data_IF_012741524149
#
_entry.id   IF_012741524149
#
_cell.length_a   1.000
_cell.length_b   1.000
_cell.length_c   1.000
_cell.angle_alpha   90.00
_cell.angle_beta   90.00
_cell.angle_gamma   90.00
#
_symmetry.space_group_name_H-M   'P 1'
#
loop_
_entity.id
_entity.type
_entity.pdbx_description
1 polymer ?
#
# COMPACT_ATOMS: atom_id res chain seq x y z
N UNK A 1 0.78 -15.20 -24.67
CA UNK A 1 0.11 -14.72 -23.92
C UNK A 1 0.71 -14.77 -22.68
N UNK A 2 1.39 -14.33 -21.69
CA UNK A 2 1.59 -14.64 -20.43
C UNK A 2 0.48 -14.94 -19.98
N UNK A 3 0.11 -16.12 -18.84
CA UNK A 3 -0.45 -16.45 -17.72
C UNK A 3 -0.32 -15.23 -16.25
N UNK A 4 -1.17 -14.37 -16.00
CA UNK A 4 -0.76 -13.97 -14.94
C UNK A 4 -1.06 -14.57 -13.20
N UNK A 5 0.59 -14.42 -12.83
CA UNK A 5 0.52 -15.51 -11.39
C UNK A 5 0.09 -14.68 -10.49
N UNK A 6 -1.26 -14.88 -9.82
CA UNK A 6 -1.75 -14.20 -8.49
C UNK A 6 -1.74 -14.78 -7.56
N UNK A 7 -0.54 -14.54 -6.41
CA UNK A 7 -0.58 -15.05 -4.80
C UNK A 7 -1.79 -15.21 -4.31
N UNK A 8 -2.06 -16.71 -3.74
CA UNK A 8 -3.08 -17.00 -2.66
C UNK A 8 -3.51 -15.65 -1.86
N UNK A 9 -3.16 -15.36 -1.37
CA UNK A 9 -3.30 -14.38 -0.74
C UNK A 9 -3.61 -12.69 -1.64
N UNK A 10 -3.69 -12.84 -2.24
CA UNK A 10 -4.21 -11.83 -3.01
C UNK A 10 -5.12 -12.14 -4.08
N UNK A 11 -5.72 -13.37 -4.18
CA UNK A 11 -6.40 -14.02 -5.21
C UNK A 11 -7.90 -13.24 -5.09
N UNK A 12 -8.67 -13.35 -3.98
CA UNK A 12 -9.66 -12.62 -3.50
C UNK A 12 -9.44 -11.23 -4.14
N UNK A 13 -8.79 -9.78 -3.96
CA UNK A 13 -8.53 -8.68 -4.28
C UNK A 13 -8.05 -8.79 -5.72
N UNK A 14 -7.47 -9.98 -6.21
CA UNK A 14 -6.98 -9.21 -7.70
C UNK A 14 -7.92 -10.04 -8.42
N UNK A 15 -9.15 -10.47 -8.33
CA UNK A 15 -9.88 -11.09 -8.99
C UNK A 15 -10.51 -10.23 -10.47
N UNK A 16 -10.68 -8.88 -10.09
CA UNK A 16 -11.15 -8.36 -11.32
C UNK A 16 -9.98 -7.73 -11.76
N UNK A 17 -8.44 -7.71 -11.54
CA UNK A 17 -7.23 -7.59 -12.59
C UNK A 17 -7.04 -8.95 -13.20
N UNK A 18 -7.35 -10.02 -12.69
CA UNK A 18 -7.21 -10.99 -13.71
C UNK A 18 -8.39 -11.05 -14.48
N UNK A 19 -9.51 -10.55 -14.50
CA UNK A 19 -10.74 -10.72 -15.31
C UNK A 19 -10.39 -9.44 -16.40
N UNK A 20 -10.26 -8.57 -16.16
CA UNK A 20 -9.39 -7.32 -17.02
C UNK A 20 -8.05 -7.95 -17.92
N UNK A 21 -7.14 -8.94 -17.74
CA UNK A 21 -6.23 -9.10 -17.66
C UNK A 21 -6.63 -10.20 -18.97
N UNK A 22 -7.72 -10.99 -19.12
CA UNK A 22 -7.57 -11.83 -20.00
C UNK A 22 -8.89 -11.54 -21.24
N UNK A 23 -9.09 -9.76 -20.98
CA UNK A 23 -10.06 -9.57 -21.92
C UNK A 23 -9.07 -9.19 -23.45
N UNK A 24 -9.89 -8.79 -24.45
CA UNK A 24 -9.15 -8.87 -25.91
C UNK A 24 -9.03 -7.18 -26.12
N UNK A 25 -9.22 -6.59 -25.22
CA UNK A 25 -9.30 -4.72 -25.38
C UNK A 25 -7.77 -4.43 -25.62
N UNK A 26 -7.61 -3.91 -26.14
CA UNK A 26 -5.81 -3.24 -26.37
C UNK A 26 -5.18 -2.80 -25.45
N UNK A 27 -6.05 -2.13 -24.18
CA UNK A 27 -5.69 -1.16 -23.55
C UNK A 27 -5.47 -2.20 -21.95
N UNK A 28 -5.84 -3.38 -21.99
CA UNK A 28 -5.66 -4.12 -21.43
C UNK A 28 -4.79 -4.00 -20.43
N UNK A 29 -3.30 -4.00 -20.46
CA UNK A 29 -2.30 -3.88 -19.77
C UNK A 29 -2.23 -2.85 -19.09
N UNK A 30 -2.29 -1.48 -19.62
CA UNK A 30 -2.61 -0.02 -18.86
C UNK A 30 -3.77 -0.71 -17.76
N UNK A 31 -5.00 -1.17 -18.25
CA UNK A 31 -5.80 -1.24 -17.56
C UNK A 31 -5.44 -1.91 -15.77
N UNK A 32 -5.39 -2.99 -16.43
CA UNK A 32 -4.47 -4.25 -15.29
C UNK A 32 -3.50 -3.17 -14.16
N UNK A 33 -2.57 -2.51 -15.01
CA UNK A 33 -1.91 -2.11 -14.27
C UNK A 33 -2.18 -1.01 -13.44
N UNK A 34 -3.51 0.25 -13.84
CA UNK A 34 -3.70 1.19 -12.78
C UNK A 34 -4.57 0.51 -11.75
N UNK A 35 -5.21 -0.32 -11.91
CA UNK A 35 -5.96 -1.23 -10.66
C UNK A 35 -4.79 -1.97 -9.93
N UNK A 36 -4.35 -2.59 -10.55
CA UNK A 36 -3.60 -3.61 -9.78
C UNK A 36 -2.70 -2.43 -8.49
N UNK A 37 -2.52 -1.04 -9.40
CA UNK A 37 -1.50 0.08 -8.33
C UNK A 37 -2.55 0.36 -7.68
N UNK A 38 -3.74 1.03 -8.05
CA UNK A 38 -4.73 1.32 -7.13
C UNK A 38 -5.00 0.36 -5.63
N UNK A 39 -5.02 -1.30 -6.00
CA UNK A 39 -4.67 -1.91 -5.13
C UNK A 39 -3.95 -2.23 -4.01
N UNK A 40 -2.47 -1.20 -4.47
CA UNK A 40 -0.95 -1.60 -3.33
C UNK A 40 -1.52 -0.12 -2.72
N UNK A 41 -1.95 1.05 -3.25
CA UNK A 41 -2.38 2.02 -2.36
C UNK A 41 -3.36 1.90 -1.74
N UNK A 42 -4.06 1.08 -1.54
CA UNK A 42 -5.23 0.38 -0.50
C UNK A 42 -4.56 -0.76 0.26
N UNK A 43 -4.16 -1.37 0.15
CA UNK A 43 -3.60 -2.26 0.85
C UNK A 43 -2.50 -1.25 2.11
N UNK A 44 -1.44 -0.63 1.43
CA UNK A 44 -0.79 0.40 2.43
C UNK A 44 -1.53 1.51 3.04
N UNK A 45 -2.73 2.41 2.46
CA UNK A 45 -3.65 2.97 3.66
C UNK A 45 -3.78 2.22 4.44
N UNK A 46 -4.83 1.02 4.24
CA UNK A 46 -5.24 0.18 5.14
C UNK A 46 -4.27 -0.65 6.70
N UNK A 47 -3.44 -0.97 5.86
CA UNK A 47 -2.10 -1.50 7.20
C UNK A 47 -1.68 -0.57 8.27
N UNK A 48 -1.48 0.48 7.52
CA UNK A 48 -1.22 1.57 8.11
C UNK A 48 -2.16 2.48 9.10
N UNK A 49 -3.47 1.88 8.44
CA UNK A 49 -4.70 2.81 9.32
C UNK A 49 -5.07 1.73 10.32
N UNK A 50 -4.54 0.62 10.57
CA UNK A 50 -4.52 -0.94 11.28
C UNK A 50 -3.73 -0.55 12.36
N UNK A 51 -2.38 -0.44 11.71
CA UNK A 51 -1.38 -0.18 13.13
C UNK A 51 -1.43 1.37 13.99
N UNK A 52 -1.87 2.58 13.39
CA UNK A 52 -2.21 3.83 14.16
C UNK A 52 -4.26 3.42 14.68
N UNK A 53 -4.43 2.79 14.50
CA UNK A 53 -6.11 2.09 15.49
C UNK A 53 -5.80 1.19 16.76
N UNK A 54 -4.53 0.26 16.64
CA UNK A 54 -3.77 -0.22 17.71
C UNK A 54 -3.19 0.62 18.84
N UNK A 55 -3.07 1.93 18.57
CA UNK A 55 -2.61 2.65 19.55
C UNK A 55 -3.60 3.72 20.70
N UNK A 56 -5.00 3.72 19.32
CA UNK A 56 -5.94 4.06 19.76
C UNK A 56 -7.20 3.70 20.66
N UNK A 57 -6.92 2.02 20.28
CA UNK A 57 -7.77 1.31 20.40
C UNK A 57 -9.05 1.53 20.18
N UNK A 58 -10.26 0.88 20.62
CA UNK A 58 -11.57 0.76 19.89
C UNK A 58 -12.56 1.97 20.25
N UNK A 59 -11.67 3.54 20.23
CA UNK A 59 -13.01 4.79 20.65
C UNK A 59 -13.13 5.34 19.36
N UNK A 60 -14.14 4.75 18.31
CA UNK A 60 -15.16 4.99 17.60
C UNK A 60 -14.89 6.52 17.20
N UNK A 61 -14.70 7.46 18.26
CA UNK A 61 -14.70 9.01 17.87
C UNK A 61 -12.99 9.20 17.79
N UNK A 62 -12.26 8.68 17.98
CA UNK A 62 -10.82 8.50 17.83
C UNK A 62 -10.57 7.90 16.31
N UNK A 63 -11.03 6.46 16.29
CA UNK A 63 -11.10 5.93 14.78
C UNK A 63 -11.52 7.61 13.86
N UNK A 64 -12.98 7.89 13.98
CA UNK A 64 -13.22 8.86 13.03
C UNK A 64 -12.57 9.99 12.71
N UNK A 65 -12.02 10.30 13.84
CA UNK A 65 -11.10 11.67 13.63
C UNK A 65 -9.40 11.13 12.77
N UNK A 66 -9.30 10.33 13.25
CA UNK A 66 -7.75 10.07 12.20
C UNK A 66 -8.09 9.31 10.78
N UNK A 67 -9.82 8.69 10.71
CA UNK A 67 -10.07 8.89 9.29
C UNK A 67 -10.07 10.48 8.66
N UNK A 68 -10.26 11.03 9.48
CA UNK A 68 -10.79 12.80 8.84
C UNK A 68 -9.48 13.06 8.64
N UNK A 69 -8.58 13.18 9.71
CA UNK A 69 -7.12 13.38 9.36
C UNK A 69 -5.96 12.75 8.15
N UNK A 70 -6.55 11.31 8.05
CA UNK A 70 -6.07 10.81 6.68
C UNK A 70 -6.68 11.06 5.27
N UNK A 71 -7.77 11.67 5.60
CA UNK A 71 -8.45 12.21 3.90
C UNK A 71 -8.43 13.50 3.75
N UNK A 72 -8.28 14.62 4.61
CA UNK A 72 -8.15 15.86 4.83
C UNK A 72 -6.59 16.03 4.14
N UNK A 73 -5.26 14.95 4.55
CA UNK A 73 -4.79 15.14 3.69
C UNK A 73 -4.32 14.51 2.36
N UNK A 74 -4.04 15.66 1.36
CA UNK A 74 -3.76 15.33 -0.18
C UNK A 74 -2.82 14.74 -0.62
N UNK A 75 -1.62 14.77 -0.09
CA UNK A 75 -0.25 14.88 -0.16
C UNK A 75 0.11 13.33 0.60
N UNK A 76 -0.58 11.93 0.70
CA UNK A 76 -0.31 10.99 1.21
C UNK A 76 -0.42 9.87 -0.03
N UNK A 77 0.98 9.40 -0.16
CA UNK A 77 1.09 8.84 -1.28
C UNK A 77 1.77 7.13 -0.48
N UNK A 78 1.45 5.67 -1.41
CA UNK A 78 2.05 4.42 -0.58
C UNK A 78 3.50 4.54 -0.19
N UNK A 79 4.27 5.47 -0.27
CA UNK A 79 5.61 5.75 0.19
C UNK A 79 5.96 6.50 1.41
N UNK A 80 4.56 7.46 1.38
CA UNK A 80 4.01 8.19 2.94
C UNK A 80 3.93 7.08 3.64
N UNK A 81 3.16 5.87 3.68
CA UNK A 81 2.06 5.20 4.45
C UNK A 81 2.84 3.91 4.61
N UNK A 82 4.27 3.66 3.47
CA UNK A 82 5.11 2.96 4.56
C UNK A 82 5.96 3.19 5.16
N UNK A 83 6.25 4.70 5.35
CA UNK A 83 7.57 5.05 5.84
C UNK A 83 6.61 5.23 7.12
N UNK A 84 5.65 5.67 7.16
CA UNK A 84 4.95 5.35 8.46
C UNK A 84 4.83 4.08 9.53
N UNK A 85 4.30 3.07 7.92
CA UNK A 85 4.11 1.62 8.81
C UNK A 85 5.79 1.26 9.33
N UNK A 86 7.13 1.54 8.60
CA UNK A 86 8.08 1.66 8.73
C UNK A 86 8.53 1.98 10.54
N UNK A 87 7.90 3.66 10.78
CA UNK A 87 8.41 3.97 11.92
C UNK A 87 7.44 3.49 13.01
N UNK A 88 6.63 2.71 12.84
CA UNK A 88 5.49 2.26 13.70
C UNK A 88 6.10 0.93 14.18
N UNK A 89 6.56 0.13 13.10
CA UNK A 89 6.76 -0.76 13.33
C UNK A 89 8.35 -1.08 13.80
N UNK A 90 9.30 0.19 13.69
CA UNK A 90 10.73 0.20 13.84
C UNK A 90 11.37 -0.65 13.19
N UNK A 91 11.12 -1.15 12.35
CA UNK A 91 12.07 -1.66 11.39
C UNK A 91 12.20 -0.59 10.00
N UNK A 92 12.66 -1.58 8.58
CA UNK A 92 13.42 -0.85 7.74
C UNK A 92 12.37 -1.32 6.78
N UNK A 93 12.16 -1.12 5.19
CA UNK A 93 11.14 -1.21 4.04
C UNK A 93 11.79 -2.29 3.84
N UNK A 94 13.14 -2.75 3.85
CA UNK A 94 13.74 -4.13 3.29
C UNK A 94 13.45 -5.13 4.24
N UNK A 95 12.67 -4.75 5.81
CA UNK A 95 12.50 -5.94 6.27
C UNK A 95 11.24 -6.43 6.47
N UNK A 96 10.36 -5.27 5.58
CA UNK A 96 8.76 -5.53 5.28
C UNK A 96 8.68 -6.44 4.35
N UNK A 97 9.72 -5.96 3.31
CA UNK A 97 9.47 -6.73 2.06
C UNK A 97 10.23 -7.66 1.49
N UNK A 98 11.31 -8.09 2.57
CA UNK A 98 12.20 -8.97 2.85
C UNK A 98 13.46 -8.92 1.51
N UNK A 99 14.01 -10.29 1.20
CA UNK A 99 14.82 -10.15 0.20
C UNK A 99 14.15 -9.66 -1.43
N UNK A 100 13.37 -9.50 -1.29
CA UNK A 100 12.88 -9.03 -2.86
C UNK A 100 12.90 -7.57 -2.87
N UNK A 101 12.99 -6.86 -1.73
CA UNK A 101 12.79 -5.22 -1.68
C UNK A 101 14.30 -4.73 -2.69
N UNK A 102 15.26 -5.49 -2.72
CA UNK A 102 16.37 -4.70 -3.54
C UNK A 102 16.35 -5.04 -4.71
N UNK A 103 15.50 -6.10 -5.36
CA UNK A 103 14.98 -6.35 -6.92
C UNK A 103 13.84 -5.34 -6.96
N UNK A 104 12.77 -5.58 -6.49
CA UNK A 104 11.69 -4.44 -6.03
C UNK A 104 11.36 -3.15 -6.21
N UNK A 105 12.30 -2.28 -5.34
CA UNK A 105 12.13 -1.46 -4.70
C UNK A 105 12.30 -0.04 -5.90
N UNK A 106 13.62 -0.55 -6.95
CA UNK A 106 13.79 0.48 -8.25
C UNK A 106 12.64 0.40 -9.06
N UNK A 107 11.88 -0.77 -9.21
CA UNK A 107 10.86 -1.48 -10.39
C UNK A 107 9.48 -0.58 -9.75
N UNK A 108 8.83 -0.37 -8.31
CA UNK A 108 7.84 0.44 -7.70
C UNK A 108 7.95 1.93 -7.75
N UNK A 109 9.15 2.28 -7.64
CA UNK A 109 9.89 3.52 -7.73
C UNK A 109 9.81 4.51 -9.31
N UNK A 110 10.07 3.28 -10.27
CA UNK A 110 9.74 3.43 -11.50
C UNK A 110 8.28 3.84 -11.84
N UNK A 111 7.94 2.80 -11.77
CA UNK A 111 6.30 2.35 -11.64
C UNK A 111 5.52 3.81 -11.47
N UNK A 112 6.08 4.12 -10.39
CA UNK A 112 5.10 5.51 -9.71
C UNK A 112 5.11 6.86 -10.65
N UNK A 113 6.36 6.82 -10.52
CA UNK A 113 6.83 8.02 -11.77
C UNK A 113 5.99 8.20 -13.05
N UNK A 114 5.29 7.73 -13.31
CA UNK A 114 4.64 7.22 -15.09
C UNK A 114 3.11 7.05 -15.06
N UNK A 115 2.84 6.49 -13.44
CA UNK A 115 1.40 5.71 -13.33
C UNK A 115 0.83 7.17 -13.24
N UNK A 116 1.02 8.25 -12.77
CA UNK A 116 0.16 9.36 -12.68
C UNK A 116 -0.23 9.99 -14.07
N UNK A 117 0.69 9.84 -15.01
CA UNK A 117 0.67 10.41 -16.52
C UNK A 117 -0.39 9.11 -17.14
N UNK A 118 -0.13 8.30 -17.19
CA UNK A 118 -0.76 6.98 -17.57
C UNK A 118 -2.51 7.51 -17.38
N UNK A 119 -2.55 7.59 -15.93
CA UNK A 119 -4.46 8.15 -15.23
C UNK A 119 -4.57 8.96 -15.85
N UNK A 120 -3.98 10.55 -16.64
CA UNK A 120 -4.14 11.21 -17.07
C UNK A 120 -4.51 11.67 -18.32
N UNK A 121 -3.98 10.30 -18.92
CA UNK A 121 -3.80 10.19 -20.64
C UNK A 121 -2.71 11.07 -21.01
N UNK A 122 -1.77 11.53 -20.33
CA UNK A 122 -0.32 12.57 -20.66
C UNK A 122 0.57 10.95 -20.85
N UNK A 123 1.52 11.95 -21.86
CA UNK A 123 3.02 11.54 -22.43
C UNK A 123 3.86 11.42 -21.48
N UNK A 124 3.85 9.82 -21.31
CA UNK A 124 5.33 9.46 -20.14
C UNK A 124 6.24 9.81 -20.27
N UNK A 125 6.36 10.31 -21.67
CA UNK A 125 7.88 9.96 -21.89
C UNK A 125 8.82 9.16 -21.67
N UNK A 126 7.97 7.74 -22.01
CA UNK A 126 8.74 6.62 -22.40
C UNK A 126 8.00 5.75 -23.20
N UNK A 127 8.43 4.30 -23.94
CA UNK A 127 8.09 3.77 -24.55
C UNK A 127 7.92 2.64 -23.88
N UNK A 128 6.63 2.59 -23.59
CA UNK A 128 6.02 1.61 -22.87
C UNK A 128 5.17 0.87 -23.68
N UNK A 129 6.12 -1.19 -23.40
CA UNK A 129 5.27 -1.72 -24.21
C UNK A 129 4.21 -2.54 -23.61
N UNK A 130 3.35 -3.50 -24.66
CA UNK A 130 2.43 -4.31 -23.38
C UNK A 130 3.51 -4.81 -22.63
N UNK A 131 4.13 -5.56 -23.13
CA UNK A 131 5.22 -6.32 -22.33
C UNK A 131 6.08 -5.32 -20.86
N UNK A 132 6.31 -4.41 -21.51
CA UNK A 132 6.78 -3.97 -19.83
C UNK A 132 5.59 -3.50 -18.94
N UNK A 133 4.27 -3.11 -19.09
CA UNK A 133 3.14 -3.17 -18.67
C UNK A 133 3.17 -4.46 -17.71
N UNK A 134 2.92 -5.16 -18.66
CA UNK A 134 2.76 -6.54 -17.58
C UNK A 134 3.90 -7.41 -16.97
N UNK A 135 5.26 -6.91 -17.31
CA UNK A 135 6.47 -6.57 -16.12
C UNK A 135 5.65 -6.20 -14.93
N UNK A 136 5.50 -5.17 -14.82
CA UNK A 136 5.24 -3.47 -13.84
C UNK A 136 4.09 -4.18 -13.26
N UNK A 137 2.90 -4.99 -13.57
CA UNK A 137 2.01 -5.45 -13.05
C UNK A 137 2.48 -6.70 -11.86
N UNK A 138 3.42 -7.43 -12.63
CA UNK A 138 3.87 -8.30 -11.82
C UNK A 138 4.91 -8.58 -10.58
N UNK A 139 5.89 -6.96 -10.52
CA UNK A 139 6.50 -6.44 -9.62
C UNK A 139 5.45 -6.19 -9.00
N UNK A 140 4.26 -5.33 -8.88
CA UNK A 140 3.62 -4.47 -8.32
C UNK A 140 2.64 -6.07 -7.06
N UNK A 141 2.52 -6.94 -7.94
CA UNK A 141 1.35 -8.19 -7.28
C UNK A 141 3.46 -8.81 -6.45
N UNK A 142 4.34 -8.84 -6.73
CA UNK A 142 5.27 -9.31 -5.93
C UNK A 142 5.44 -8.86 -4.88
N UNK A 143 5.52 -7.36 -4.89
CA UNK A 143 5.55 -6.64 -3.89
C UNK A 143 4.63 -6.56 -2.69
N UNK A 144 3.29 -6.41 -3.17
CA UNK A 144 2.07 -6.84 -2.59
C UNK A 144 2.35 -7.71 -1.57
N UNK A 145 2.65 -9.18 -2.21
CA UNK A 145 2.65 -10.50 -1.73
C UNK A 145 3.74 -10.13 -0.64
N UNK A 146 4.59 -10.21 -0.73
CA UNK A 146 5.97 -9.72 0.15
C UNK A 146 5.34 -8.59 1.39
N UNK A 147 4.56 -7.57 1.25
CA UNK A 147 3.97 -6.70 2.22
C UNK A 147 2.88 -7.76 3.04
N UNK A 148 2.20 -8.34 2.52
CA UNK A 148 1.41 -9.05 2.95
C UNK A 148 1.31 -10.37 3.63
N UNK A 149 2.63 -11.23 2.98
CA UNK A 149 2.90 -11.94 3.99
C UNK A 149 3.98 -11.27 5.20
N UNK A 150 4.91 -10.56 5.78
CA UNK A 150 5.01 -9.32 6.53
C UNK A 150 4.11 -9.21 7.17
N UNK A 151 2.95 -8.79 7.02
CA UNK A 151 2.21 -7.86 7.99
C UNK A 151 0.99 -9.00 8.76
N UNK A 152 1.16 -10.06 7.93
CA UNK A 152 0.44 -11.57 8.29
C UNK A 152 1.29 -11.99 9.43
N UNK A 153 2.20 -11.71 9.12
CA UNK A 153 3.35 -12.59 10.59
C UNK A 153 3.70 -11.54 11.33
N UNK A 154 3.75 -10.41 11.75
CA UNK A 154 4.08 -9.52 12.69
C UNK A 154 3.42 -8.92 12.66
N UNK A 155 2.16 -8.36 12.38
CA UNK A 155 1.06 -6.99 12.46
C UNK A 155 -0.28 -8.17 12.91
N UNK A 156 -0.81 -9.54 12.76
CA UNK A 156 -1.73 -10.00 12.36
C UNK A 156 -2.63 -9.64 11.45
N UNK A 157 -2.37 -8.47 10.18
CA UNK A 157 -2.98 -7.99 9.36
C UNK A 157 -2.41 -7.70 8.37
N UNK A 158 -2.23 -7.60 7.25
CA UNK A 158 -1.38 -7.85 5.56
C UNK A 158 -2.46 -6.47 4.80
N UNK A 159 -3.30 -5.69 5.36
CA UNK A 159 -3.73 -4.95 4.61
C UNK A 159 -5.25 -5.02 3.47
N UNK A 160 -5.74 -6.29 2.80
CA UNK A 160 -6.12 -7.15 2.11
C UNK A 160 -7.58 -7.55 2.28
N UNK A 161 -7.94 -7.83 3.98
CA UNK A 161 -9.25 -8.43 4.31
C UNK A 161 -10.32 -7.10 4.90
N UNK A 162 -11.13 -6.98 4.44
CA UNK A 162 -12.14 -6.07 4.72
C UNK A 162 -12.39 -5.83 6.82
N UNK A 163 -12.91 -4.98 6.90
CA UNK A 163 -13.12 -4.27 8.17
C UNK A 163 -11.87 -4.02 9.00
N UNK A 164 -11.02 -3.26 9.01
CA UNK A 164 -9.86 -3.24 9.42
C UNK A 164 -9.87 -2.40 10.72
N UNK A 165 -11.03 -2.45 11.44
CA UNK A 165 -11.46 -1.93 12.72
C UNK A 165 -12.04 -2.84 13.42
N UNK A 166 -12.64 -3.86 13.02
CA UNK A 166 -13.09 -5.10 13.74
C UNK A 166 -11.66 -6.33 13.98
N UNK A 167 -10.89 -6.07 13.03
CA UNK A 167 -9.57 -6.78 13.36
C UNK A 167 -8.43 -6.43 14.35
N UNK A 168 -8.74 -4.68 14.45
CA UNK A 168 -7.87 -4.40 15.64
C UNK A 168 -8.14 -4.83 16.90
N UNK A 169 -9.58 -5.46 16.92
CA UNK A 169 -9.85 -6.26 18.64
C UNK A 169 -8.79 -7.35 18.66
N UNK A 170 -7.90 -7.81 17.63
CA UNK A 170 -6.54 -8.31 17.81
C UNK A 170 -5.08 -7.59 18.16
N UNK A 171 -4.93 -7.39 19.07
CA UNK A 171 -3.57 -6.73 19.76
C UNK A 171 -2.34 -7.60 18.92
N UNK A 172 -2.34 -7.26 17.95
CA UNK A 172 -0.64 -7.45 17.13
C UNK A 172 -0.14 -6.94 18.61
N UNK A 173 1.34 -7.33 18.59
CA UNK A 173 2.96 -7.40 19.41
C UNK A 173 2.68 -6.06 20.41
N UNK A 174 2.27 -5.19 20.85
CA UNK A 174 2.75 -3.91 21.37
C UNK A 174 3.91 -3.08 20.92
N UNK A 175 3.02 -2.81 20.28
CA UNK A 175 4.30 -1.41 19.44
C UNK A 175 4.36 -0.55 20.75
N UNK A 176 5.51 -0.79 21.22
CA UNK A 176 5.98 0.18 22.00
C UNK A 176 6.31 1.74 21.67
N UNK A 177 5.89 2.80 22.36
CA UNK A 177 6.63 3.69 21.92
C UNK A 177 5.65 5.05 20.74
N UNK A 178 4.52 4.52 20.90
CA UNK A 178 3.69 5.64 19.57
C UNK A 178 4.49 7.69 18.77
N UNK A 179 4.76 7.81 18.21
CA UNK A 179 4.89 9.04 18.50
C UNK A 179 4.04 10.33 18.54
N UNK A 180 2.58 9.37 19.06
CA UNK A 180 1.89 10.59 19.50
C UNK A 180 1.05 9.78 20.32
N UNK A 181 0.22 10.40 21.26
CA UNK A 181 -0.61 9.86 22.26
C UNK A 181 -2.34 10.40 21.42
N UNK A 182 -2.60 11.76 21.13
CA UNK A 182 -3.30 12.26 20.97
C UNK A 182 -3.74 12.37 19.65
N UNK A 183 -5.02 12.32 18.96
CA UNK A 183 -5.68 12.65 17.61
C UNK A 183 -4.62 13.96 17.02
N UNK A 184 -4.59 14.79 18.01
CA UNK A 184 -4.05 16.15 17.31
C UNK A 184 -2.59 16.14 17.12
N UNK A 185 -1.55 15.14 17.87
CA UNK A 185 -0.08 14.75 17.22
C UNK A 185 -0.04 13.91 16.27
N UNK A 186 -1.00 13.29 15.89
CA UNK A 186 -1.30 12.05 15.04
C UNK A 186 -0.94 12.75 13.59
N UNK A 187 -2.33 14.23 13.85
CA UNK A 187 -2.64 14.74 12.31
C UNK A 187 -1.18 15.58 11.96
N UNK A 188 -0.23 16.26 13.28
CA UNK A 188 0.74 17.42 13.17
C UNK A 188 1.97 15.42 12.66
N UNK A 189 1.94 14.47 13.28
CA UNK A 189 2.63 13.86 12.66
C UNK A 189 2.41 13.28 11.16
N UNK A 190 1.66 12.85 10.99
CA UNK A 190 1.20 12.29 9.65
C UNK A 190 1.32 13.20 8.73
N UNK A 191 1.13 14.74 8.98
CA UNK A 191 1.75 15.70 8.12
C UNK A 191 3.15 16.21 7.63
N UNK A 192 3.95 16.11 9.11
CA UNK A 192 5.48 15.59 8.65
C UNK A 192 5.67 14.56 8.05
N UNK A 193 5.14 13.63 7.91
CA UNK A 193 5.59 12.68 7.15
C UNK A 193 5.05 12.59 5.37
N UNK A 194 4.19 13.48 5.00
CA UNK A 194 3.90 14.03 4.11
C UNK A 194 4.71 14.63 3.17
N UNK A 195 5.59 15.72 4.12
CA UNK A 195 6.19 15.91 3.65
C UNK A 195 7.79 15.47 3.60
N UNK A 196 7.64 14.61 4.33
CA UNK A 196 9.21 13.91 4.52
C UNK A 196 10.47 15.35 5.58
N UNK A 197 9.77 15.70 6.56
CA UNK A 197 10.22 16.50 7.00
C UNK A 197 10.26 15.25 8.54
N UNK A 198 11.29 14.90 8.77
CA UNK A 198 11.76 13.76 9.97
C UNK A 198 13.58 14.52 9.57
N UNK A 199 14.04 14.27 11.40
CA UNK A 199 15.72 14.34 11.13
C UNK A 199 16.07 13.09 11.00
#
# INVERSE_FOLDING_TARGET
MGTLTIPDPLKGEFATVQAIWELQASTRRVDALILTWVKYEKQTRRLFSFLVQQHFGLDMLAQSAINRAILANRQLYPSTFLSGIVRLARCTEADLIGVAHAQLSPEISRIHRYRNKILHGQLTGQKLTAAHLEADVGHVIAWMSALAATGTREFGYNGLERNTAQLATFRATQIADFPFDTVAEFEIWLGNLARGHFP
#
